data_IF_396023312555
#
_entry.id   IF_396023312555
#
_cell.length_a   1.000
_cell.length_b   1.000
_cell.length_c   1.000
_cell.angle_alpha   90.00
_cell.angle_beta   90.00
_cell.angle_gamma   90.00
#
_symmetry.space_group_name_H-M   'P 1'
#
loop_
_entity.id
_entity.type
_entity.pdbx_description
1 polymer ?
#
# COMPACT_ATOMS: atom_id res chain seq x y z
N UNK A 1 -24.81 11.98 6.08
CA UNK A 1 -25.04 11.04 5.27
C UNK A 1 -25.52 10.89 3.66
N UNK A 2 -24.87 10.04 2.87
CA UNK A 2 -25.11 9.99 1.46
C UNK A 2 -26.85 10.08 1.34
N UNK A 3 -27.04 10.87 0.01
CA UNK A 3 -28.59 10.89 -0.59
C UNK A 3 -29.13 9.60 -0.30
N UNK A 4 -30.48 9.49 -0.13
CA UNK A 4 -30.58 7.76 -0.26
C UNK A 4 -30.64 7.35 -1.22
N UNK A 5 -30.80 7.45 -2.78
CA UNK A 5 -30.85 7.14 -4.01
C UNK A 5 -29.48 6.46 -4.13
N UNK A 6 -28.59 7.66 -4.00
CA UNK A 6 -26.80 7.53 -3.85
C UNK A 6 -26.66 6.34 -2.82
N UNK A 7 -27.18 6.03 -1.50
CA UNK A 7 -26.68 5.32 -0.54
C UNK A 7 -27.15 3.87 -0.91
N UNK A 8 -28.51 3.73 -1.98
CA UNK A 8 -28.96 2.66 -2.58
C UNK A 8 -27.88 1.53 -3.70
N UNK A 9 -27.80 2.70 -4.07
CA UNK A 9 -26.72 2.40 -5.66
C UNK A 9 -25.49 1.95 -5.04
N UNK A 10 -25.06 2.43 -3.76
CA UNK A 10 -23.58 2.24 -3.06
C UNK A 10 -23.79 0.82 -2.42
N UNK A 11 -24.97 0.86 -1.92
CA UNK A 11 -24.92 -0.72 -1.22
C UNK A 11 -25.17 -1.87 -1.93
N UNK A 12 -25.41 -1.78 -2.86
CA UNK A 12 -26.12 -2.52 -4.47
C UNK A 12 -23.94 -2.81 -4.83
N UNK A 13 -23.63 -1.96 -5.10
CA UNK A 13 -22.48 -2.15 -5.68
C UNK A 13 -21.20 -2.60 -4.88
N UNK A 14 -21.47 -2.49 -3.49
CA UNK A 14 -20.10 -2.89 -2.43
C UNK A 14 -21.44 -4.50 -2.56
N UNK A 15 -22.56 -4.77 -2.47
CA UNK A 15 -22.86 -6.43 -2.39
C UNK A 15 -22.61 -7.36 -3.75
N UNK A 16 -23.16 -6.54 -4.48
CA UNK A 16 -22.25 -7.40 -6.02
C UNK A 16 -20.91 -7.29 -6.77
N UNK A 17 -20.45 -6.75 -5.84
CA UNK A 17 -18.63 -6.72 -6.23
C UNK A 17 -18.47 -6.35 -7.47
N UNK A 18 -19.26 -5.67 -8.23
CA UNK A 18 -19.41 -5.08 -9.94
C UNK A 18 -18.72 -3.94 -9.81
N UNK A 19 -17.59 -3.61 -8.96
CA UNK A 19 -17.13 -2.46 -9.09
C UNK A 19 -15.92 -2.25 -10.24
N UNK A 20 -15.56 -1.00 -10.98
CA UNK A 20 -14.88 -0.89 -11.39
C UNK A 20 -13.13 -0.59 -10.77
N UNK A 21 -13.30 -2.34 -10.42
CA UNK A 21 -11.46 -2.45 -9.82
C UNK A 21 -10.65 -1.95 -11.25
N UNK A 22 -9.54 -1.16 -10.89
CA UNK A 22 -8.18 -0.42 -10.99
C UNK A 22 -7.43 -1.87 -11.79
N UNK A 23 -7.16 -1.64 -13.18
CA UNK A 23 -5.95 -2.73 -13.71
C UNK A 23 -4.80 -2.29 -13.61
N UNK A 24 -3.63 -3.21 -12.67
CA UNK A 24 -2.48 -2.15 -12.78
C UNK A 24 -1.83 -2.43 -14.10
N UNK A 25 -0.63 -1.29 -14.19
CA UNK A 25 -0.22 -0.86 -15.04
C UNK A 25 0.76 -2.06 -15.42
N UNK A 26 0.80 -1.93 -17.12
CA UNK A 26 1.77 -2.90 -18.20
C UNK A 26 3.17 -3.21 -17.28
N UNK A 27 4.09 -2.31 -17.04
CA UNK A 27 5.30 -2.54 -16.12
C UNK A 27 5.19 -3.02 -15.19
N UNK A 28 4.16 -2.63 -13.90
CA UNK A 28 3.97 -3.43 -12.60
C UNK A 28 3.71 -4.69 -12.46
N UNK A 29 2.51 -5.45 -13.59
CA UNK A 29 2.64 -6.22 -13.83
C UNK A 29 3.36 -7.25 -14.71
N UNK A 30 4.64 -7.02 -15.36
CA UNK A 30 5.75 -7.43 -16.13
C UNK A 30 6.50 -7.76 -14.94
N UNK A 31 6.82 -7.13 -13.94
CA UNK A 31 7.37 -7.06 -13.22
C UNK A 31 7.18 -8.18 -11.62
N UNK A 32 6.07 -8.04 -11.53
CA UNK A 32 5.09 -8.93 -10.90
C UNK A 32 5.50 -10.66 -11.48
N UNK A 33 5.17 -10.78 -13.07
CA UNK A 33 5.63 -12.08 -13.61
C UNK A 33 7.25 -12.45 -13.71
N UNK A 34 7.89 -11.45 -13.57
CA UNK A 34 9.04 -11.81 -14.27
C UNK A 34 9.95 -12.24 -13.10
N UNK A 35 9.63 -11.28 -11.85
CA UNK A 35 10.52 -12.11 -10.60
C UNK A 35 9.82 -13.60 -10.03
N UNK A 36 9.52 -13.91 -10.37
CA UNK A 36 8.73 -15.29 -9.81
C UNK A 36 9.46 -16.19 -10.98
N UNK A 37 10.15 -16.12 -12.06
CA UNK A 37 11.03 -16.83 -12.80
C UNK A 37 12.53 -17.22 -12.16
N UNK A 38 12.85 -18.41 -12.49
CA UNK A 38 13.84 -18.74 -12.14
C UNK A 38 15.23 -17.98 -12.86
N UNK A 39 14.62 -17.94 -14.08
CA UNK A 39 15.79 -17.03 -15.00
C UNK A 39 16.06 -15.64 -15.07
N UNK A 40 15.37 -14.93 -13.87
CA UNK A 40 15.20 -13.34 -13.65
C UNK A 40 16.85 -13.13 -12.81
N UNK A 41 17.20 -11.94 -13.67
CA UNK A 41 18.37 -11.44 -12.71
C UNK A 41 18.34 -10.20 -13.03
N UNK A 42 19.00 -9.29 -12.14
CA UNK A 42 19.07 -7.84 -11.97
C UNK A 42 19.46 -6.85 -13.24
N UNK A 43 19.77 -7.59 -14.39
CA UNK A 43 19.92 -6.90 -15.60
C UNK A 43 18.66 -6.96 -16.18
N UNK A 44 17.87 -7.96 -16.55
CA UNK A 44 16.54 -8.54 -16.69
C UNK A 44 15.53 -6.93 -16.51
N UNK A 45 15.65 -7.27 -14.96
CA UNK A 45 14.62 -6.03 -14.21
C UNK A 45 15.07 -5.38 -14.35
N UNK A 46 16.21 -4.60 -14.66
CA UNK A 46 16.75 -2.95 -14.65
C UNK A 46 16.19 -2.85 -16.29
N UNK A 47 16.28 -3.84 -17.60
CA UNK A 47 15.55 -3.62 -18.69
C UNK A 47 14.49 -3.32 -18.64
N UNK A 48 13.49 -4.21 -18.14
CA UNK A 48 12.08 -3.39 -18.02
C UNK A 48 11.97 -2.45 -16.87
N UNK A 49 12.27 -2.50 -16.13
CA UNK A 49 12.14 -1.03 -15.52
C UNK A 49 12.69 0.57 -16.55
N UNK A 50 13.40 0.19 -17.09
CA UNK A 50 13.68 1.34 -18.19
C UNK A 50 12.58 1.70 -18.93
N UNK A 51 11.68 1.16 -19.35
CA UNK A 51 10.19 1.28 -20.07
C UNK A 51 9.46 2.10 -19.51
N UNK A 52 9.57 2.37 -18.11
CA UNK A 52 8.85 3.35 -17.70
C UNK A 52 9.94 4.67 -16.62
N UNK A 53 10.12 5.87 -17.74
CA UNK A 53 10.89 6.48 -16.99
C UNK A 53 10.84 6.82 -15.25
N UNK A 54 9.02 6.64 -14.55
CA UNK A 54 8.89 7.38 -13.50
C UNK A 54 9.12 6.27 -12.44
N UNK A 55 8.79 4.93 -12.97
CA UNK A 55 9.31 3.90 -12.15
C UNK A 55 11.23 3.72 -11.60
N UNK A 56 12.25 4.16 -12.67
CA UNK A 56 13.40 4.26 -12.57
C UNK A 56 13.53 4.93 -11.78
N UNK A 57 13.02 6.64 -11.79
CA UNK A 57 13.84 7.46 -10.80
C UNK A 57 13.30 6.97 -9.38
N UNK A 58 11.89 6.68 -9.31
CA UNK A 58 11.39 6.14 -8.16
C UNK A 58 12.57 5.30 -7.02
N UNK A 59 12.70 4.24 -8.17
CA UNK A 59 13.86 2.75 -8.04
C UNK A 59 15.23 3.41 -7.65
N UNK A 60 15.63 4.31 -8.17
CA UNK A 60 17.23 5.33 -7.96
C UNK A 60 17.16 6.03 -6.66
N UNK A 61 15.52 6.51 -6.56
CA UNK A 61 15.50 7.49 -5.14
C UNK A 61 15.96 6.70 -3.82
N UNK A 62 15.00 5.14 -4.17
CA UNK A 62 14.85 4.51 -3.11
C UNK A 62 16.26 3.88 -2.81
N UNK A 63 16.70 3.21 -3.35
CA UNK A 63 18.66 2.84 -3.24
C UNK A 63 19.52 3.88 -2.59
N UNK A 64 19.02 5.04 -2.86
CA UNK A 64 19.51 6.20 -2.58
C UNK A 64 19.24 6.58 -1.15
N UNK A 65 18.27 6.47 -0.29
CA UNK A 65 17.58 6.73 0.96
C UNK A 65 18.09 6.00 1.92
N UNK A 66 18.07 6.79 3.01
CA UNK A 66 18.48 6.77 4.09
C UNK A 66 18.75 5.02 4.67
N UNK A 67 17.02 4.47 4.30
CA UNK A 67 17.03 3.01 4.80
C UNK A 67 17.96 1.98 3.82
N UNK A 68 18.51 2.20 2.45
CA UNK A 68 19.07 1.51 1.85
C UNK A 68 20.61 2.26 1.74
N UNK A 69 20.93 3.32 2.71
CA UNK A 69 22.67 3.18 2.20
C UNK A 69 23.50 2.41 2.25
N UNK A 70 24.34 1.99 1.54
CA UNK A 70 25.36 1.08 1.51
C UNK A 70 26.71 2.16 0.87
N UNK A 71 28.13 1.02 1.40
CA UNK A 71 29.16 1.79 1.18
C UNK A 71 29.60 2.20 0.20
N UNK A 72 28.54 1.89 -1.17
CA UNK A 72 29.48 2.12 -2.44
C UNK A 72 27.87 3.16 -2.97
N UNK A 73 28.38 3.84 -3.99
CA UNK A 73 27.43 5.09 -4.35
C UNK A 73 26.93 4.51 -5.61
N UNK A 74 25.88 4.43 -5.90
CA UNK A 74 25.07 3.75 -7.05
C UNK A 74 24.81 4.64 -7.92
N UNK A 75 25.42 4.52 -9.38
CA UNK A 75 25.54 4.46 -10.80
C UNK A 75 25.03 4.22 -11.92
N UNK A 76 23.86 3.11 -11.62
CA UNK A 76 22.93 2.32 -12.46
C UNK A 76 21.82 1.80 -12.41
N UNK A 77 20.96 2.12 -12.74
CA UNK A 77 19.93 1.34 -11.96
C UNK A 77 19.81 -0.13 -11.60
N UNK A 78 20.22 -0.89 -12.81
CA UNK A 78 21.08 -2.37 -12.33
C UNK A 78 21.80 -2.76 -10.85
N UNK A 79 22.62 -1.63 -10.41
CA UNK A 79 22.85 -1.76 -8.85
C UNK A 79 22.24 -1.01 -8.13
N UNK A 80 21.34 -0.22 -8.41
CA UNK A 80 19.81 -0.02 -7.64
C UNK A 80 19.29 -1.25 -7.49
N UNK A 81 18.98 -1.89 -8.59
CA UNK A 81 18.08 -3.35 -8.17
C UNK A 81 18.75 -4.22 -7.39
N UNK A 82 19.92 -4.48 -7.82
CA UNK A 82 20.96 -5.30 -6.77
C UNK A 82 20.80 -5.03 -5.35
N UNK A 83 20.72 -3.99 -4.94
CA UNK A 83 21.08 -3.21 -3.63
C UNK A 83 20.07 -3.60 -3.13
N UNK A 84 18.80 -3.39 -3.64
CA UNK A 84 17.90 -2.97 -3.35
C UNK A 84 16.82 -4.56 -3.04
N UNK A 85 17.51 -5.57 -3.87
CA UNK A 85 17.13 -6.91 -3.92
C UNK A 85 15.38 -6.89 -4.57
N UNK A 86 14.90 -7.80 -5.33
CA UNK A 86 13.87 -8.11 -5.97
C UNK A 86 12.61 -7.66 -5.54
N UNK A 87 12.38 -8.08 -4.20
CA UNK A 87 11.13 -7.87 -3.32
C UNK A 87 11.08 -6.40 -2.98
N UNK A 88 11.74 -5.95 -2.94
CA UNK A 88 11.89 -4.12 -2.59
C UNK A 88 11.31 -3.62 -4.42
N UNK A 89 11.86 -4.42 -5.04
CA UNK A 89 11.69 -3.82 -6.30
C UNK A 89 10.01 -3.64 -6.32
N UNK A 90 10.02 -5.06 -6.63
CA UNK A 90 8.15 -5.37 -6.43
C UNK A 90 7.17 -4.54 -5.34
N UNK A 91 7.75 -3.79 -4.23
CA UNK A 91 7.48 -3.30 -3.33
C UNK A 91 7.07 -1.55 -4.26
N UNK A 92 8.41 -1.24 -4.60
CA UNK A 92 8.21 0.20 -5.22
C UNK A 92 7.64 0.22 -6.17
N UNK A 93 7.50 -0.73 -7.12
CA UNK A 93 6.64 -0.62 -8.77
C UNK A 93 5.00 -0.99 -8.15
N UNK A 94 4.78 -1.28 -6.69
CA UNK A 94 3.39 -1.53 -6.64
C UNK A 94 3.01 -0.02 -5.90
N UNK A 95 3.72 0.60 -5.08
CA UNK A 95 3.60 1.80 -4.71
C UNK A 95 3.93 2.88 -6.03
N UNK A 96 4.01 3.14 -7.01
CA UNK A 96 4.51 3.82 -7.79
C UNK A 96 3.01 3.55 -9.04
N UNK A 97 2.75 2.36 -9.32
CA UNK A 97 2.09 1.90 -10.10
C UNK A 97 0.18 2.43 -9.59
N UNK A 98 0.26 2.02 -7.94
CA UNK A 98 -1.01 3.09 -7.43
C UNK A 98 -1.14 4.25 -7.57
N UNK A 99 -0.32 5.18 -7.61
CA UNK A 99 -0.27 6.42 -7.78
C UNK A 99 -0.50 7.10 -9.29
N UNK A 100 -0.40 6.27 -10.27
CA UNK A 100 -0.54 6.93 -11.74
C UNK A 100 -1.66 6.50 -11.98
N UNK A 101 -2.43 7.51 -12.62
CA UNK A 101 -3.94 7.99 -13.04
C UNK A 101 -5.18 6.78 -12.79
N UNK A 102 -4.75 5.81 -12.03
CA UNK A 102 -6.06 5.06 -11.37
C UNK A 102 -6.77 5.77 -10.12
N UNK A 103 -6.25 6.75 -9.33
CA UNK A 103 -6.71 7.18 -8.57
C UNK A 103 -6.45 9.15 -8.47
N UNK A 104 -7.03 9.24 -9.76
CA UNK A 104 -7.82 10.72 -9.76
C UNK A 104 -8.78 10.99 -9.31
N UNK A 105 -9.19 11.42 -8.00
CA UNK A 105 -10.85 11.57 -7.88
C UNK A 105 -10.88 13.13 -7.49
N UNK A 106 -11.68 13.36 -8.58
CA UNK A 106 -12.25 15.24 -9.19
C UNK A 106 -12.39 15.41 -7.30
N UNK A 107 -11.81 16.27 -6.75
CA UNK A 107 -12.36 17.04 -5.26
C UNK A 107 -11.36 16.50 -4.46
N UNK A 108 -11.16 14.88 -4.31
CA UNK A 108 -10.52 14.16 -3.08
C UNK A 108 -8.41 14.25 -3.82
N UNK A 109 -8.30 14.59 -4.55
CA UNK A 109 -6.97 14.55 -4.76
C UNK A 109 -5.91 14.51 -3.39
N UNK A 110 -5.91 15.53 -2.58
CA UNK A 110 -5.36 15.77 -1.19
C UNK A 110 -5.38 14.34 -0.28
N UNK A 111 -7.02 13.92 -0.06
CA UNK A 111 -7.29 12.67 0.43
C UNK A 111 -6.82 11.65 -0.30
N UNK A 112 -6.23 11.29 -1.35
CA UNK A 112 -5.83 10.24 -2.10
C UNK A 112 -4.32 10.30 -1.82
N UNK A 113 -3.83 11.53 -2.26
CA UNK A 113 -2.45 11.45 -2.19
C UNK A 113 -1.98 11.07 -0.65
N UNK A 114 -3.09 11.64 0.71
CA UNK A 114 -2.34 11.65 1.59
C UNK A 114 -2.63 9.47 2.12
N UNK A 115 -3.66 9.17 1.42
CA UNK A 115 -3.80 7.66 1.96
C UNK A 115 -2.28 6.94 1.18
N UNK A 116 -2.15 7.54 -0.04
CA UNK A 116 -0.58 6.70 -0.87
C UNK A 116 0.30 7.13 0.26
N UNK A 117 0.71 8.01 1.07
CA UNK A 117 1.38 8.48 1.86
C UNK A 117 1.32 7.25 2.94
N UNK A 118 0.13 7.14 3.65
CA UNK A 118 0.19 6.78 4.76
C UNK A 118 0.05 5.09 4.35
N UNK A 119 -0.33 4.76 3.62
CA UNK A 119 -0.14 3.32 2.80
C UNK A 119 1.17 2.69 3.22
N UNK A 120 2.71 3.39 2.52
CA UNK A 120 3.47 3.83 2.04
C UNK A 120 4.40 2.96 3.54
N UNK A 121 3.67 4.18 4.24
CA UNK A 121 4.61 4.18 5.94
C UNK A 121 4.44 3.27 6.63
N UNK A 122 2.89 2.56 6.48
CA UNK A 122 2.10 1.38 7.12
C UNK A 122 2.92 0.46 6.61
N UNK A 123 3.11 0.40 5.51
CA UNK A 123 4.05 -1.03 4.76
C UNK A 123 5.20 -1.11 5.64
N UNK A 124 6.13 0.18 5.56
CA UNK A 124 7.24 0.20 5.92
C UNK A 124 7.14 -0.18 7.39
N UNK A 125 6.68 0.40 8.18
CA UNK A 125 6.69 -0.23 9.74
C UNK A 125 6.40 -1.57 9.66
N UNK A 126 4.94 -1.94 9.12
CA UNK A 126 4.34 -3.19 8.98
C UNK A 126 6.25 -4.41 8.58
N UNK A 127 7.02 -3.91 7.66
CA UNK A 127 8.47 -4.66 7.15
C UNK A 127 9.01 -4.78 8.33
N UNK A 128 9.14 -3.39 9.51
CA UNK A 128 10.13 -3.34 10.25
C UNK A 128 9.96 -4.31 11.10
N UNK A 129 7.67 -4.42 11.80
CA UNK A 129 7.51 -5.20 13.21
C UNK A 129 8.30 -6.78 11.98
N UNK A 130 7.83 -7.05 10.68
CA UNK A 130 8.16 -8.39 10.42
C UNK A 130 9.38 -8.89 10.48
N UNK A 131 10.28 -7.86 10.39
CA UNK A 131 11.85 -8.16 10.50
C UNK A 131 12.08 -8.48 11.69
N UNK A 132 11.91 -7.59 13.09
CA UNK A 132 12.03 -7.91 14.30
C UNK A 132 11.45 -9.57 14.40
N UNK A 133 10.05 -9.61 14.21
CA UNK A 133 9.52 -11.03 13.73
C UNK A 133 9.76 -12.10 14.11
N UNK A 134 11.00 -11.97 12.92
CA UNK A 134 11.61 -13.12 11.69
C UNK A 134 10.65 -13.68 11.09
N UNK A 135 9.12 -12.80 10.74
CA UNK A 135 8.56 -13.56 9.81
C UNK A 135 8.61 -12.84 8.35
N UNK A 136 7.51 -13.42 7.58
CA UNK A 136 7.47 -12.99 6.17
C UNK A 136 7.20 -11.61 5.55
N UNK A 137 8.54 -10.75 5.35
CA UNK A 137 9.32 -9.15 5.42
C UNK A 137 7.83 -8.83 4.39
N UNK A 138 7.79 -9.88 3.26
CA UNK A 138 7.23 -9.39 1.97
C UNK A 138 6.04 -9.36 1.68
N UNK A 139 5.48 -10.20 2.43
CA UNK A 139 3.33 -10.06 2.86
C UNK A 139 3.53 -9.12 4.38
N UNK A 140 3.95 -8.85 4.61
CA UNK A 140 3.74 -7.66 5.76
C UNK A 140 3.91 -6.53 5.36
N UNK A 141 4.98 -5.77 4.65
CA UNK A 141 4.64 -5.12 3.42
C UNK A 141 3.81 -4.91 2.38
N UNK A 142 3.52 -6.14 1.80
CA UNK A 142 1.76 -5.93 0.75
C UNK A 142 0.95 -5.47 1.35
N UNK A 143 0.89 -6.47 2.92
CA UNK A 143 -0.83 -6.15 3.66
C UNK A 143 -0.23 -4.39 4.21
N UNK A 144 0.16 -3.86 4.15
CA UNK A 144 0.36 -3.14 4.85
C UNK A 144 0.73 -1.23 3.60
N UNK A 145 0.74 -1.88 2.13
CA UNK A 145 0.58 -1.51 1.31
C UNK A 145 -0.85 -1.08 1.14
N UNK A 146 -1.75 -2.10 1.20
CA UNK A 146 -2.74 -2.60 0.32
C UNK A 146 -4.14 -1.92 1.02
N UNK A 147 -4.08 -2.45 2.65
CA UNK A 147 -4.91 -2.14 3.58
C UNK A 147 -5.51 -0.87 3.30
N UNK A 148 -5.63 -0.51 3.38
CA UNK A 148 -6.32 1.29 2.92
C UNK A 148 -6.28 1.27 1.11
N UNK A 149 -6.58 0.72 0.34
CA UNK A 149 -6.71 0.68 -1.02
C UNK A 149 -7.70 0.54 -1.46
N UNK A 150 -8.95 -0.22 -1.01
CA UNK A 150 -10.20 0.28 -0.57
C UNK A 150 -10.94 2.30 -1.00
N UNK A 151 -9.81 2.31 -0.36
CA UNK A 151 -10.64 3.75 0.00
C UNK A 151 -10.41 5.28 -1.32
N UNK A 152 -9.51 5.30 -1.93
CA UNK A 152 -9.58 5.74 -3.40
C UNK A 152 -10.91 5.13 -4.26
N UNK A 153 -10.70 3.61 -4.04
CA UNK A 153 -11.85 3.10 -4.96
C UNK A 153 -12.98 3.68 -4.73
N UNK A 154 -13.46 3.46 -3.73
CA UNK A 154 -15.07 4.02 -3.25
C UNK A 154 -15.54 5.44 -3.41
N UNK A 155 -14.01 6.62 -3.17
CA UNK A 155 -13.93 8.11 -3.15
C UNK A 155 -14.47 8.07 -4.44
N UNK A 156 -13.95 7.32 -5.78
CA UNK A 156 -13.98 7.57 -7.12
C UNK A 156 -15.72 7.32 -7.38
N UNK A 157 -16.02 6.25 -6.93
CA UNK A 157 -17.04 4.95 -7.17
C UNK A 157 -18.41 6.30 -6.55
N UNK A 158 -18.00 6.77 -5.53
CA UNK A 158 -19.05 7.64 -4.50
C UNK A 158 -19.50 9.05 -5.79
N UNK A 159 -18.15 9.42 -5.81
CA UNK A 159 -18.19 10.97 -7.25
C UNK A 159 -18.80 10.27 -8.19
N UNK A 160 -18.59 9.23 -8.75
CA UNK A 160 -19.51 8.95 -10.12
C UNK A 160 -20.59 8.30 -9.93
N UNK A 161 -21.20 8.08 -9.01
CA UNK A 161 -22.73 7.77 -8.30
C UNK A 161 -23.68 9.18 -7.60
N UNK A 162 -22.84 10.15 -7.53
CA UNK A 162 -23.52 11.59 -7.04
C UNK A 162 -23.59 12.36 -8.58
N UNK A 163 -22.50 11.95 -9.73
CA UNK A 163 -22.49 12.87 -10.79
C UNK A 163 -23.36 12.15 -11.95
N UNK A 164 -23.74 10.89 -11.78
CA UNK A 164 -25.10 10.62 -12.54
C UNK A 164 -26.27 10.44 -11.51
N UNK A 165 -26.52 10.90 -10.44
CA UNK A 165 -27.48 11.24 -9.83
C UNK A 165 -28.09 12.73 -10.13
N UNK A 166 -26.87 13.73 -10.33
CA UNK A 166 -26.90 15.33 -10.20
C UNK A 166 -26.79 15.86 -9.32
N UNK A 167 -26.37 15.06 -8.67
CA UNK A 167 -25.82 15.46 -7.09
C UNK A 167 -23.97 16.08 -7.43
N UNK A 168 -24.34 17.43 -5.84
CA UNK A 168 -23.37 17.03 -5.23
C UNK A 168 -22.20 16.42 -4.34
N UNK A 169 -21.55 15.58 -4.22
CA UNK A 169 -20.82 15.14 -3.41
C UNK A 169 -20.38 15.82 -2.18
N UNK A 170 -20.78 15.34 -1.33
CA UNK A 170 -20.48 16.60 0.37
C UNK A 170 -19.10 15.17 0.50
N UNK A 171 -17.71 15.78 0.73
CA UNK A 171 -16.69 15.48 1.61
C UNK A 171 -16.71 14.27 2.70
N UNK A 172 -17.31 15.08 3.78
CA UNK A 172 -17.61 14.11 4.89
C UNK A 172 -18.82 13.54 4.83
N UNK A 173 -19.84 13.05 4.04
CA UNK A 173 -20.28 12.09 3.86
C UNK A 173 -19.64 10.85 2.73
N UNK A 174 -18.94 11.80 2.23
CA UNK A 174 -17.88 10.47 1.15
C UNK A 174 -16.69 10.06 2.06
N UNK A 175 -16.52 10.60 2.73
CA UNK A 175 -15.22 9.70 3.57
C UNK A 175 -15.99 8.97 4.64
N UNK A 176 -17.27 9.36 5.49
CA UNK A 176 -17.84 8.54 6.16
C UNK A 176 -18.12 7.18 5.57
N UNK A 177 -18.77 6.99 4.51
CA UNK A 177 -19.25 5.97 3.53
C UNK A 177 -17.72 4.89 3.40
N UNK A 178 -16.95 5.80 3.08
CA UNK A 178 -15.85 5.29 2.48
C UNK A 178 -15.01 4.12 3.22
N UNK A 179 -14.98 5.00 4.82
CA UNK A 179 -14.71 4.36 5.97
C UNK A 179 -15.07 2.80 6.31
N UNK A 180 -16.82 2.65 6.12
CA UNK A 180 -17.05 2.25 6.69
C UNK A 180 -17.00 0.67 5.83
N UNK A 181 -16.59 1.04 4.56
CA UNK A 181 -16.42 -0.45 3.19
C UNK A 181 -15.12 -0.74 2.68
N UNK A 182 -14.09 0.35 3.26
CA UNK A 182 -12.51 0.17 2.40
C UNK A 182 -11.79 -0.97 2.33
N UNK A 183 -12.27 -1.53 3.78
CA UNK A 183 -11.36 -3.08 4.06
C UNK A 183 -11.80 -4.11 2.88
N UNK A 184 -13.13 -4.48 2.81
CA UNK A 184 -13.81 -5.03 2.00
C UNK A 184 -13.32 -5.19 0.31
N UNK A 185 -13.90 -3.53 0.23
CA UNK A 185 -13.22 -3.80 -1.40
C UNK A 185 -11.49 -3.35 -1.38
N UNK A 186 -10.89 -3.14 -0.53
CA UNK A 186 -9.34 -3.44 -0.99
C UNK A 186 -9.09 -4.41 -0.59
N UNK A 187 -9.76 -5.76 -0.12
CA UNK A 187 -9.61 -7.08 -0.18
C UNK A 187 -9.58 -7.68 -1.63
N UNK A 188 -11.16 -7.31 -2.22
CA UNK A 188 -11.49 -7.69 -3.20
C UNK A 188 -10.35 -7.03 -4.27
N UNK A 189 -9.55 -5.85 -4.34
CA UNK A 189 -8.95 -5.64 -5.39
C UNK A 189 -7.69 -6.58 -5.43
N UNK A 190 -6.83 -6.37 -4.30
CA UNK A 190 -5.75 -7.60 -3.75
C UNK A 190 -5.98 -8.62 -4.59
N UNK A 191 -7.60 -9.63 -4.33
CA UNK A 191 -7.39 -10.50 -4.85
C UNK A 191 -7.84 -10.67 -6.74
N UNK A 192 -8.39 -9.62 -6.68
CA UNK A 192 -8.44 -9.39 -8.30
C UNK A 192 -7.48 -9.01 -8.76
N UNK A 193 -6.09 -8.59 -7.96
CA UNK A 193 -4.50 -8.81 -8.35
C UNK A 193 -4.08 -10.09 -8.52
N UNK A 194 -4.46 -11.13 -8.10
CA UNK A 194 -3.77 -12.05 -7.61
C UNK A 194 -3.06 -11.82 -6.98
N UNK A 195 -3.02 -11.27 -5.63
CA UNK A 195 -1.72 -11.55 -4.89
C UNK A 195 -2.57 -12.48 -4.00
N UNK A 196 -1.31 -12.80 -2.90
CA UNK A 196 -1.33 -13.68 -2.21
C UNK A 196 -2.62 -13.84 -1.24
N UNK A 197 -3.53 -14.41 -0.27
CA UNK A 197 -4.86 -14.98 -0.26
C UNK A 197 -4.24 -14.26 1.41
N UNK A 198 -3.30 -14.53 2.17
CA UNK A 198 -3.04 -14.07 3.14
C UNK A 198 -2.84 -12.24 3.22
N UNK A 199 -2.54 -11.81 2.54
CA UNK A 199 -2.59 -10.49 1.90
C UNK A 199 -4.01 -10.12 1.99
N UNK A 200 -4.76 -10.47 1.02
CA UNK A 200 -6.15 -10.14 1.01
C UNK A 200 -7.19 -10.09 2.49
N UNK A 201 -7.10 -11.28 3.36
CA UNK A 201 -7.36 -11.75 4.69
C UNK A 201 -6.69 -10.51 5.55
N UNK A 202 -5.51 -10.26 5.31
CA UNK A 202 -4.85 -8.93 6.51
C UNK A 202 -5.82 -7.82 5.84
N UNK A 203 -5.55 -7.01 4.93
CA UNK A 203 -6.60 -6.33 4.34
C UNK A 203 -7.97 -6.27 5.15
N UNK A 204 -8.27 -7.28 4.99
CA UNK A 204 -9.96 -7.48 4.91
C UNK A 204 -10.42 -7.35 6.33
N UNK A 205 -9.16 -7.53 7.35
CA UNK A 205 -9.41 -7.68 8.97
C UNK A 205 -8.67 -6.58 9.40
N UNK A 206 -7.90 -5.63 9.18
CA UNK A 206 -6.89 -4.69 9.28
C UNK A 206 -7.26 -3.87 10.61
N UNK A 207 -8.49 -3.75 10.64
CA UNK A 207 -9.29 -2.84 11.63
C UNK A 207 -9.96 -3.75 12.72
N UNK A 208 -10.12 -5.41 12.67
CA UNK A 208 -10.45 -6.01 13.65
C UNK A 208 -9.87 -7.24 13.48
N UNK A 209 -8.02 -6.78 13.77
CA UNK A 209 -6.95 -8.09 13.62
C UNK A 209 -7.59 -9.51 13.42
N UNK A 210 -7.38 -10.28 13.27
CA UNK A 210 -7.73 -11.54 13.39
C UNK A 210 -5.79 -12.61 12.14
N UNK A 211 -5.76 -12.95 12.74
CA UNK A 211 -4.18 -13.17 12.33
C UNK A 211 -2.95 -12.72 12.16
N UNK A 212 -1.91 -12.97 12.34
CA UNK A 212 -0.99 -12.69 13.06
C UNK A 212 -0.18 -11.94 11.88
N UNK A 213 -0.79 -11.63 10.19
CA UNK A 213 -0.05 -10.44 9.63
C UNK A 213 -1.23 -9.27 9.65
N UNK A 214 -2.50 -9.51 10.04
CA UNK A 214 -3.62 -8.24 10.37
C UNK A 214 -3.04 -7.66 11.55
N UNK A 215 -2.50 -8.75 12.84
CA UNK A 215 -2.10 -7.56 13.29
C UNK A 215 -0.89 -6.88 13.17
N UNK A 216 0.22 -7.53 12.48
CA UNK A 216 0.84 -6.76 11.85
C UNK A 216 0.80 -5.40 11.25
N UNK A 217 -0.41 -5.51 10.23
CA UNK A 217 -0.66 -4.11 9.71
C UNK A 217 -1.34 -3.35 10.97
N UNK A 218 -2.32 -3.68 11.67
CA UNK A 218 -2.69 -2.75 12.68
C UNK A 218 -1.58 -2.17 13.50
N UNK A 219 -0.74 -2.94 14.03
CA UNK A 219 0.42 -2.20 14.60
C UNK A 219 1.54 -1.35 13.99
N UNK A 220 1.73 -1.90 12.74
CA UNK A 220 1.91 -0.57 11.74
C UNK A 220 1.51 0.37 11.44
N UNK A 221 -0.20 0.59 11.16
CA UNK A 221 -0.57 1.59 11.80
C UNK A 221 -0.82 2.64 12.99
N UNK A 222 -0.55 1.65 13.89
CA UNK A 222 -0.32 2.89 15.04
C UNK A 222 0.66 3.30 14.93
N UNK A 223 2.00 3.30 14.66
CA UNK A 223 2.97 4.03 14.22
C UNK A 223 2.81 5.17 13.88
N UNK A 224 2.08 4.74 12.62
CA UNK A 224 1.76 5.93 11.52
C UNK A 224 1.02 6.82 12.15
N UNK A 225 -0.12 6.19 12.66
CA UNK A 225 -1.21 7.15 13.32
C UNK A 225 -0.80 8.09 14.82
N UNK A 226 0.13 7.36 15.41
CA UNK A 226 0.08 7.64 16.98
C UNK A 226 1.84 8.46 16.86
N UNK A 227 2.40 8.22 16.41
CA UNK A 227 4.04 7.92 16.82
C UNK A 227 4.48 6.80 17.54
N UNK A 228 3.72 6.08 18.15
CA UNK A 228 4.01 5.04 19.36
C UNK A 228 3.41 3.66 18.43
N UNK A 229 3.76 2.28 19.14
CA UNK A 229 2.85 0.71 19.05
C UNK A 229 2.20 0.91 19.71
N UNK A 230 0.93 0.18 19.58
CA UNK A 230 0.18 -0.10 20.45
C UNK A 230 0.75 -1.38 21.55
N UNK A 231 0.94 -1.47 22.73
CA UNK A 231 1.65 -2.61 23.84
C UNK A 231 0.71 -3.77 23.61
N UNK A 232 -0.47 -3.37 23.65
CA UNK A 232 -1.42 -5.20 23.49
C UNK A 232 -1.66 -5.63 22.20
N UNK A 233 -0.84 -4.93 21.17
CA UNK A 233 -1.23 -5.67 19.63
C UNK A 233 0.60 -6.07 19.70
N UNK A 234 1.64 -5.42 20.18
CA UNK A 234 3.13 -5.68 20.38
C UNK A 234 2.53 -7.67 21.13
N UNK A 235 2.12 -7.00 22.14
CA UNK A 235 1.77 -8.59 22.95
C UNK A 235 1.47 -9.39 22.10
N UNK A 236 0.50 -9.58 21.33
CA UNK A 236 -0.06 -10.49 20.51
C UNK A 236 0.66 -11.16 19.36
N UNK A 237 2.11 -9.96 19.20
CA UNK A 237 3.21 -10.70 18.18
C UNK A 237 3.65 -11.15 19.15
N UNK A 238 4.25 -11.55 20.27
CA UNK A 238 5.56 -11.46 20.97
C UNK A 238 6.49 -10.55 20.88
N UNK A 239 6.48 -9.31 20.91
CA UNK A 239 6.90 -8.17 20.70
C UNK A 239 6.79 -7.21 22.24
N UNK A 240 7.89 -7.14 22.97
CA UNK A 240 8.11 -6.64 23.84
C UNK A 240 8.00 -5.10 23.59
N UNK A 241 7.93 -3.92 25.06
CA UNK A 241 7.85 -2.78 24.69
C UNK A 241 9.39 -1.86 24.40
N UNK A 242 10.73 -2.71 24.76
CA UNK A 242 12.11 -2.20 24.25
C UNK A 242 12.00 -2.39 22.73
N UNK A 243 10.94 -3.40 21.82
CA UNK A 243 11.37 -3.83 20.32
C UNK A 243 10.41 -3.07 19.48
N UNK A 244 9.01 -2.47 20.21
CA UNK A 244 8.62 -1.18 19.91
C UNK A 244 9.37 -0.10 19.63
N UNK A 245 10.08 0.68 20.78
CA UNK A 245 10.79 1.49 20.84
C UNK A 245 12.14 1.55 19.58
N UNK A 246 12.57 0.25 19.61
CA UNK A 246 13.48 0.00 18.54
C UNK A 246 12.70 0.30 17.32
N UNK A 247 11.64 0.15 16.73
CA UNK A 247 10.87 0.03 15.60
C UNK A 247 10.43 1.86 15.34
N UNK A 248 10.13 2.28 16.48
CA UNK A 248 9.53 3.78 16.50
C UNK A 248 10.89 4.48 16.48
N UNK A 249 11.97 4.22 16.49
CA UNK A 249 13.29 4.75 16.09
C UNK A 249 13.38 5.00 14.43
N UNK A 250 12.88 4.01 13.65
CA UNK A 250 12.92 3.90 12.39
C UNK A 250 11.92 5.51 11.63
N UNK A 251 10.90 5.59 12.31
CA UNK A 251 10.55 6.85 11.98
C UNK A 251 10.93 7.90 11.49
N UNK A 252 11.75 8.54 11.20
CA UNK A 252 12.42 9.33 10.21
C UNK A 252 13.21 8.84 9.29
N UNK A 253 13.66 7.84 9.03
CA UNK A 253 14.19 7.07 7.96
C UNK A 253 13.09 6.76 6.94
N UNK A 254 11.81 6.02 7.80
CA UNK A 254 10.52 5.70 6.96
C UNK A 254 9.98 6.87 6.57
N UNK A 255 10.25 8.52 7.14
CA UNK A 255 9.44 9.21 6.58
C UNK A 255 10.27 10.02 5.16
N UNK A 256 11.59 10.05 5.22
CA UNK A 256 12.52 10.50 4.17
C UNK A 256 12.41 9.18 2.86
N UNK A 257 12.11 8.27 3.25
CA UNK A 257 12.21 6.90 2.21
C UNK A 257 10.63 7.29 1.44
N UNK A 258 9.57 7.36 2.06
CA UNK A 258 7.91 7.43 1.79
C UNK A 258 8.44 8.87 1.13
N UNK A 259 9.02 10.39 1.37
CA UNK A 259 8.68 11.05 0.80
C UNK A 259 10.04 11.22 -0.60
N UNK A 260 10.59 10.53 -1.00
CA UNK A 260 11.78 9.40 -1.82
C UNK A 260 10.32 9.40 -3.22
N UNK A 261 9.63 8.31 -2.44
CA UNK A 261 8.49 7.86 -3.53
C UNK A 261 7.47 8.46 -3.54
N UNK A 262 7.11 9.53 -2.72
CA UNK A 262 5.98 10.02 -2.76
C UNK A 262 6.01 11.41 -3.47
#
# INVERSE_FOLDING_TARGET
MLAPQVQARFDVLIASGDMPLPVLPEVASQVLVMVQRPDCDTARLAELLRRDPAMTAHVMATAASPMYLGATKISSLQQAVGRLGFATIVQIVLAVASKTRVFSVPGFEADVKEAFKHALATALFAQEIAKARRSTVDLAFLAGLFHDFGQPVLMQALVDLHREAGLVAEPADVLAAVDAAHAHVGAKLVEKWAMPEKVADAVRHHHEPKGELAIVVALADCFVHQGAGSVELGAKLNLYPEDLEVIAKRADDIAATVKAIS
#
